data_IF_444307704017
#
_entry.id   IF_444307704017
#
_cell.length_a   1.000
_cell.length_b   1.000
_cell.length_c   1.000
_cell.angle_alpha   90.00
_cell.angle_beta   90.00
_cell.angle_gamma   90.00
#
_symmetry.space_group_name_H-M   'P 1'
#
loop_
_entity.id
_entity.type
_entity.pdbx_description
1 polymer ?
#
# COMPACT_ATOMS: atom_id res chain seq x y z
N UNK A 1 22.28 -10.18 -3.69
CA UNK A 1 21.29 -8.92 -4.14
C UNK A 1 20.83 -8.44 -2.19
N UNK A 2 21.08 -7.58 -1.78
CA UNK A 2 20.78 -7.50 -0.12
C UNK A 2 19.55 -7.09 0.23
N UNK A 3 19.18 -8.02 1.24
CA UNK A 3 17.90 -8.16 1.64
C UNK A 3 17.09 -7.06 2.49
N UNK A 4 16.71 -6.32 1.41
CA UNK A 4 15.82 -5.27 1.29
C UNK A 4 14.74 -5.12 2.54
N UNK A 5 14.44 -6.43 2.61
CA UNK A 5 12.99 -6.68 3.68
C UNK A 5 13.75 -6.68 5.23
N UNK A 6 14.99 -6.91 5.01
CA UNK A 6 16.29 -7.12 6.47
C UNK A 6 16.63 -5.51 6.78
N UNK A 7 16.94 -4.89 5.45
CA UNK A 7 17.31 -3.58 5.41
C UNK A 7 16.33 -2.66 6.47
N UNK A 8 15.01 -2.64 5.81
CA UNK A 8 14.00 -2.06 6.09
C UNK A 8 13.57 -2.52 7.77
N UNK A 9 13.33 -4.20 8.22
CA UNK A 9 13.15 -4.16 9.57
C UNK A 9 14.52 -3.04 10.39
N UNK A 10 15.69 -3.22 10.03
CA UNK A 10 16.41 -2.33 10.66
C UNK A 10 16.38 -0.88 11.08
N UNK A 11 15.87 -0.15 9.71
CA UNK A 11 15.28 0.76 10.14
C UNK A 11 14.29 1.27 10.83
N UNK A 12 13.25 0.21 10.69
CA UNK A 12 12.30 0.39 11.57
C UNK A 12 12.58 0.13 13.38
N UNK A 13 13.78 -0.68 13.73
CA UNK A 13 14.09 -1.15 14.91
C UNK A 13 14.88 -0.08 15.28
N UNK A 14 15.63 0.79 14.25
CA UNK A 14 16.39 1.90 15.19
C UNK A 14 15.69 2.95 15.38
N UNK A 15 14.26 3.26 14.58
CA UNK A 15 13.35 4.50 14.63
C UNK A 15 12.80 3.98 16.09
N UNK A 16 12.11 2.59 16.06
CA UNK A 16 11.85 2.19 17.68
C UNK A 16 13.11 2.29 19.19
N UNK A 17 14.06 2.34 18.35
CA UNK A 17 15.05 2.27 19.80
C UNK A 17 15.28 3.70 19.76
N UNK A 18 15.08 4.95 18.85
CA UNK A 18 15.18 6.55 19.48
C UNK A 18 14.04 6.63 20.09
N UNK A 19 13.15 6.32 19.97
CA UNK A 19 11.56 6.63 20.24
C UNK A 19 11.84 6.23 22.02
N UNK A 20 11.99 4.89 22.24
CA UNK A 20 12.08 4.42 23.61
C UNK A 20 12.97 5.07 24.37
N UNK A 21 14.22 5.86 23.58
CA UNK A 21 15.00 6.74 24.26
C UNK A 21 14.73 7.74 24.79
N UNK A 22 14.08 8.46 23.96
CA UNK A 22 13.04 9.87 24.29
C UNK A 22 11.73 9.13 25.56
N UNK A 23 11.86 8.21 25.91
CA UNK A 23 10.33 7.39 26.92
C UNK A 23 9.70 7.10 26.06
N UNK A 24 9.27 7.35 24.01
CA UNK A 24 8.22 7.18 23.87
C UNK A 24 8.10 5.67 23.73
N UNK A 25 6.81 5.15 23.55
CA UNK A 25 6.46 3.92 23.37
C UNK A 25 5.82 4.24 21.89
N UNK A 26 6.27 3.17 20.80
CA UNK A 26 5.79 3.45 19.76
C UNK A 26 4.41 2.59 19.55
N UNK A 27 3.46 3.26 18.87
CA UNK A 27 1.94 2.63 18.91
C UNK A 27 1.94 1.70 17.53
N UNK A 28 2.25 2.38 16.89
CA UNK A 28 2.17 1.89 15.42
C UNK A 28 3.25 2.05 13.98
N UNK A 29 2.98 1.16 12.96
CA UNK A 29 3.74 1.34 11.98
C UNK A 29 2.75 1.54 10.92
N UNK A 30 2.59 2.79 10.46
CA UNK A 30 1.92 2.66 8.99
C UNK A 30 2.54 2.71 7.77
N UNK A 31 1.91 2.13 6.54
CA UNK A 31 3.28 1.67 5.14
C UNK A 31 1.94 1.60 4.32
N UNK A 32 2.32 2.56 3.11
CA UNK A 32 1.58 2.00 1.90
C UNK A 32 2.66 0.85 1.29
N UNK A 33 2.03 -0.33 1.19
CA UNK A 33 2.02 -1.60 0.84
C UNK A 33 3.04 -1.50 -0.45
N UNK A 34 3.01 -1.03 -1.34
CA UNK A 34 3.37 -0.40 -3.12
C UNK A 34 4.84 0.76 -2.45
N UNK A 35 4.58 1.49 -1.53
CA UNK A 35 5.10 2.29 -1.56
C UNK A 35 5.26 3.59 -3.00
N UNK A 36 3.92 3.92 -2.92
CA UNK A 36 3.52 4.42 -4.50
C UNK A 36 3.19 5.87 -4.46
N UNK A 37 3.49 6.53 -3.48
CA UNK A 37 4.27 7.83 -3.35
C UNK A 37 5.61 8.01 -3.60
N UNK A 38 6.68 6.58 -2.92
CA UNK A 38 7.77 6.83 -3.30
C UNK A 38 8.50 5.93 -3.97
N UNK A 39 8.17 6.61 -5.04
CA UNK A 39 8.79 5.58 -6.57
C UNK A 39 8.39 3.97 -7.10
N UNK A 40 7.49 4.12 -6.34
CA UNK A 40 6.66 2.46 -6.58
C UNK A 40 7.42 1.76 -6.36
N UNK A 41 7.71 0.90 -5.02
CA UNK A 41 8.37 -0.32 -4.57
C UNK A 41 7.38 -1.63 -4.05
N UNK A 42 6.91 -2.21 -5.42
CA UNK A 42 6.18 -3.05 -4.97
C UNK A 42 6.97 -4.63 -4.76
N UNK A 43 7.66 -4.34 -5.04
CA UNK A 43 8.89 -6.05 -5.07
C UNK A 43 10.36 -5.52 -4.16
N UNK A 44 10.66 -6.34 -3.62
CA UNK A 44 10.51 -8.25 -3.30
C UNK A 44 9.40 -8.40 -2.76
N UNK A 45 8.21 -9.67 -3.30
CA UNK A 45 7.09 -9.57 -2.36
C UNK A 45 7.85 -9.74 -0.89
N UNK A 46 7.47 -10.04 0.00
CA UNK A 46 7.45 -9.83 1.22
C UNK A 46 8.55 -9.12 2.26
N UNK A 47 9.00 -8.02 1.66
CA UNK A 47 9.42 -7.09 1.84
C UNK A 47 8.95 -6.11 3.13
N UNK A 48 7.78 -5.99 3.53
CA UNK A 48 7.30 -5.46 4.74
C UNK A 48 7.13 -7.10 5.81
N UNK A 49 7.11 -7.84 5.74
CA UNK A 49 6.73 -9.24 7.36
C UNK A 49 7.84 -8.50 7.68
N UNK A 50 9.31 -8.59 8.04
CA UNK A 50 10.28 -8.33 8.51
C UNK A 50 10.08 -6.93 9.81
N UNK A 51 9.56 -6.32 8.62
CA UNK A 51 9.11 -4.70 9.98
C UNK A 51 8.20 -4.76 10.65
N UNK A 52 7.14 -5.25 9.85
CA UNK A 52 5.77 -6.02 10.69
C UNK A 52 5.93 -6.90 12.13
N UNK A 53 7.04 -7.17 11.85
CA UNK A 53 7.14 -8.55 12.96
C UNK A 53 8.08 -7.08 14.10
N UNK A 54 8.72 -6.69 13.85
CA UNK A 54 9.50 -5.81 14.46
C UNK A 54 8.67 -5.00 15.43
N UNK A 55 7.75 -4.17 14.67
CA UNK A 55 6.81 -3.28 15.28
C UNK A 55 5.52 -3.76 16.18
N UNK A 56 5.37 -5.08 15.79
CA UNK A 56 4.62 -5.78 16.92
C UNK A 56 5.35 -6.48 17.65
N UNK A 57 6.93 -6.78 18.27
CA UNK A 57 7.65 -7.11 19.16
C UNK A 57 7.57 -5.86 19.96
N UNK A 58 7.69 -4.80 19.06
CA UNK A 58 7.80 -3.28 20.52
C UNK A 58 6.68 -3.44 20.82
N UNK A 59 5.46 -4.02 20.95
CA UNK A 59 3.91 -3.91 21.33
C UNK A 59 2.99 -2.48 20.21
N UNK A 60 3.44 -2.66 19.35
CA UNK A 60 3.04 -1.76 18.75
C UNK A 60 1.83 -2.40 17.09
N UNK A 61 0.84 -2.09 16.66
CA UNK A 61 0.24 -2.52 15.65
C UNK A 61 0.89 -1.95 14.07
N UNK A 62 0.68 -2.72 13.23
CA UNK A 62 0.43 -2.94 11.31
C UNK A 62 -0.63 -1.89 11.23
N UNK A 63 -0.40 -0.98 10.73
CA UNK A 63 -1.47 -0.35 9.71
C UNK A 63 -1.22 -0.42 8.16
N UNK A 64 -1.56 -1.19 7.45
CA UNK A 64 -2.16 -0.99 5.53
C UNK A 64 -2.56 0.24 5.81
N UNK A 65 -1.81 0.97 4.68
CA UNK A 65 -2.37 2.33 3.89
C UNK A 65 -2.52 1.07 2.61
N UNK A 66 -3.88 0.94 2.29
CA UNK A 66 -3.94 0.40 1.03
C UNK A 66 -5.06 1.70 -0.14
N UNK A 67 -5.15 2.89 0.24
CA UNK A 67 -5.72 3.96 -0.26
C UNK A 67 -5.19 4.05 -1.61
N UNK A 68 -4.03 3.34 -1.72
CA UNK A 68 -3.56 3.51 -3.19
C UNK A 68 -3.57 2.20 -3.77
N UNK A 69 -2.41 1.02 -3.32
CA UNK A 69 -2.63 -0.55 -3.78
C UNK A 69 -3.74 -0.92 -3.75
N UNK A 70 -4.66 -0.18 -3.07
CA UNK A 70 -6.28 -1.66 -2.28
C UNK A 70 -6.80 -1.67 -3.85
N UNK A 71 -8.13 -2.57 -3.43
CA UNK A 71 -9.08 -2.53 -4.61
C UNK A 71 -9.06 -2.87 -6.06
N UNK A 72 -8.10 -3.67 -5.84
CA UNK A 72 -7.33 -4.60 -7.27
C UNK A 72 -6.47 -4.13 -7.80
N UNK A 73 -6.04 -3.00 -7.58
CA UNK A 73 -4.97 -1.94 -8.09
C UNK A 73 -3.54 -2.70 -8.98
N UNK A 74 -2.96 -3.58 -7.76
CA UNK A 74 -2.32 -4.41 -8.38
C UNK A 74 -2.38 -5.84 -9.25
N UNK A 75 -3.79 -5.97 -9.13
CA UNK A 75 -4.10 -7.12 -10.20
C UNK A 75 -3.99 -8.41 -9.59
N UNK A 76 -3.20 -9.00 -8.40
CA UNK A 76 -3.00 -10.25 -7.91
C UNK A 76 -4.02 -10.41 -7.11
N UNK A 77 -4.46 -9.73 -5.94
CA UNK A 77 -4.84 -9.33 -4.54
C UNK A 77 -5.71 -8.26 -4.53
N UNK A 78 -7.01 -8.25 -4.12
CA UNK A 78 -7.71 -7.04 -3.15
C UNK A 78 -6.52 -5.89 -3.23
N UNK A 79 -5.77 -6.69 -2.04
CA UNK A 79 -4.85 -5.83 -1.04
C UNK A 79 -3.42 -5.77 -1.52
N UNK A 80 -3.20 -4.50 -1.29
CA UNK A 80 -1.92 -4.44 -1.96
C UNK A 80 -0.66 -5.33 -0.44
N UNK A 81 -0.99 -5.53 0.54
CA UNK A 81 -0.26 -6.18 2.18
C UNK A 81 -0.47 -7.75 1.71
N UNK A 82 -1.48 -8.07 0.60
CA UNK A 82 -1.27 -9.68 0.63
C UNK A 82 -0.43 -10.13 -0.20
N UNK A 83 0.29 -8.96 -0.82
CA UNK A 83 1.74 -9.47 -1.65
C UNK A 83 3.01 -10.02 -0.52
N UNK A 84 2.75 -9.22 0.82
CA UNK A 84 3.59 -9.42 1.59
C UNK A 84 3.61 -10.68 2.09
N UNK A 85 2.21 -11.17 2.83
CA UNK A 85 2.09 -12.57 3.48
C UNK A 85 1.94 -11.77 5.19
N UNK A 86 1.42 -10.92 4.76
CA UNK A 86 1.03 -10.30 5.75
C UNK A 86 -0.63 -9.65 6.26
N UNK A 87 -1.32 -9.70 7.25
CA UNK A 87 -2.07 -9.79 7.79
C UNK A 87 -2.29 -8.68 8.88
N UNK A 88 -2.57 -7.39 8.06
CA UNK A 88 -2.26 -6.17 8.99
C UNK A 88 -3.75 -6.13 10.16
N UNK A 89 -3.33 -5.02 11.38
CA UNK A 89 -3.79 -4.79 12.39
C UNK A 89 -4.97 -3.94 12.10
N UNK A 90 -4.80 -2.68 11.61
CA UNK A 90 -6.11 -1.95 10.56
C UNK A 90 -5.39 -1.59 9.00
N UNK A 91 -6.58 -1.40 8.55
CA UNK A 91 -6.52 -1.12 6.86
C UNK A 91 -6.93 -0.23 6.92
N UNK A 92 -6.61 1.24 6.15
CA UNK A 92 -7.19 2.41 5.79
C UNK A 92 -7.36 2.11 4.19
N UNK A 93 -8.61 3.03 3.61
CA UNK A 93 -9.14 2.67 2.44
C UNK A 93 -9.77 3.40 2.10
N UNK A 94 -9.54 3.77 0.33
CA UNK A 94 -10.32 5.43 0.24
C UNK A 94 -10.06 5.23 -1.46
N UNK A 95 -9.79 6.84 -2.11
CA UNK A 95 -9.56 7.29 -3.45
C UNK A 95 -11.02 6.43 -4.29
N UNK A 96 -9.92 4.97 -4.89
CA UNK A 96 -11.13 4.73 -5.94
C UNK A 96 -12.19 3.38 -5.15
N UNK A 97 -12.28 3.46 -3.93
CA UNK A 97 -13.37 2.99 -3.41
C UNK A 97 -14.69 3.73 -3.64
N UNK A 98 -15.06 4.88 -3.65
CA UNK A 98 -16.29 5.64 -4.54
C UNK A 98 -15.99 5.95 -5.59
N UNK A 99 -15.16 5.58 -6.75
CA UNK A 99 -14.95 5.89 -8.09
C UNK A 99 -15.48 7.20 -8.62
N UNK A 100 -14.99 8.23 -7.68
CA UNK A 100 -14.88 9.93 -7.77
C UNK A 100 -15.91 10.18 -6.84
N UNK A 101 -17.12 9.23 -6.31
CA UNK A 101 -17.35 9.53 -4.75
C UNK A 101 -16.98 9.57 -3.56
N UNK A 102 -16.88 10.64 -2.69
CA UNK A 102 -16.31 10.78 -1.90
C UNK A 102 -16.57 9.48 -0.53
N UNK A 103 -15.76 8.33 -0.65
CA UNK A 103 -16.21 7.27 0.19
C UNK A 103 -14.36 7.09 0.97
N UNK A 104 -14.47 6.81 2.07
CA UNK A 104 -13.42 6.11 2.60
C UNK A 104 -13.57 4.79 3.54
N UNK A 105 -12.69 3.92 4.07
CA UNK A 105 -13.16 3.16 4.92
C UNK A 105 -11.96 2.98 5.77
N UNK A 106 -11.64 2.83 7.32
CA UNK A 106 -10.90 1.62 8.22
C UNK A 106 -11.36 0.59 8.34
N UNK A 107 -10.70 -0.54 7.91
CA UNK A 107 -10.97 -1.90 8.24
C UNK A 107 -10.11 -2.07 9.86
N UNK A 108 -10.67 -3.00 11.41
CA UNK A 108 -10.04 -2.56 11.99
C UNK A 108 -10.05 -3.93 13.02
N UNK A 109 -9.29 -5.20 12.94
CA UNK A 109 -8.93 -6.05 14.14
C UNK A 109 -10.19 -5.92 14.92
N UNK A 110 -10.89 -7.12 16.01
CA UNK A 110 -11.80 -6.54 16.98
C UNK A 110 -11.17 -6.39 18.41
N UNK A 111 -9.82 -7.27 18.42
CA UNK A 111 -8.78 -6.64 19.51
C UNK A 111 -8.44 -5.60 19.54
N UNK A 112 -7.95 -4.87 18.45
CA UNK A 112 -7.52 -2.99 18.06
C UNK A 112 -8.50 -2.08 19.13
N UNK A 113 -9.96 -2.52 18.23
CA UNK A 113 -11.18 -1.40 18.46
C UNK A 113 -11.80 -1.69 19.56
N UNK A 114 -11.49 -2.95 20.21
CA UNK A 114 -12.26 -3.27 21.89
C UNK A 114 -12.24 -2.28 23.04
N UNK A 115 -11.18 -1.86 23.11
CA UNK A 115 -10.65 -0.30 23.80
C UNK A 115 -11.29 0.74 23.89
N UNK A 116 -11.22 1.47 22.02
CA UNK A 116 -11.75 1.87 21.85
C UNK A 116 -13.30 2.46 22.08
N UNK A 117 -13.70 1.16 21.60
CA UNK A 117 -15.29 0.51 21.91
C UNK A 117 -15.77 1.02 22.86
N UNK A 118 -15.02 0.49 24.05
CA UNK A 118 -15.94 0.41 25.31
C UNK A 118 -15.76 1.87 26.06
N UNK A 119 -14.41 2.89 25.66
CA UNK A 119 -14.30 3.50 26.72
C UNK A 119 -14.70 5.35 25.67
N UNK A 120 -14.54 4.92 24.32
CA UNK A 120 -14.75 6.27 23.35
C UNK A 120 -16.24 6.58 22.74
N UNK A 121 -16.93 7.67 23.10
CA UNK A 121 -17.75 8.21 22.11
C UNK A 121 -17.77 8.24 20.77
N UNK A 122 -18.01 7.35 20.16
CA UNK A 122 -18.18 7.76 18.19
C UNK A 122 -19.30 7.99 17.85
N UNK A 123 -19.42 9.36 17.16
CA UNK A 123 -20.41 9.84 16.35
C UNK A 123 -19.86 10.21 15.11
N UNK A 124 -20.36 10.01 14.11
CA UNK A 124 -20.50 10.56 12.73
C UNK A 124 -21.60 10.72 11.60
N UNK A 125 -21.94 12.25 11.57
CA UNK A 125 -23.35 12.50 10.80
C UNK A 125 -23.30 12.00 9.66
N UNK A 126 -22.18 12.04 8.55
CA UNK A 126 -22.02 11.32 7.62
C UNK A 126 -21.67 10.08 7.06
N UNK A 127 -20.80 9.38 7.68
CA UNK A 127 -20.25 8.57 8.09
C UNK A 127 -21.10 7.18 7.60
N UNK A 128 -21.23 6.37 6.52
CA UNK A 128 -21.93 5.14 6.42
C UNK A 128 -23.18 5.62 5.92
N UNK A 129 -23.26 7.01 5.28
CA UNK A 129 -25.06 6.97 4.80
C UNK A 129 -24.61 6.01 3.06
N UNK A 130 -26.48 6.08 3.29
CA UNK A 130 -26.65 5.16 1.86
C UNK A 130 -26.61 5.21 0.93
N UNK A 131 -26.26 6.33 0.52
CA UNK A 131 -25.52 6.75 -0.81
C UNK A 131 -24.23 6.77 -0.83
N UNK A 132 -23.15 7.00 0.09
CA UNK A 132 -21.66 6.44 -0.69
C UNK A 132 -22.01 5.30 -0.13
N UNK A 133 -23.04 4.17 0.82
CA UNK A 133 -22.37 2.96 1.02
C UNK A 133 -23.06 2.39 -0.31
N UNK A 134 -24.11 2.64 -1.33
CA UNK A 134 -24.39 2.31 -2.55
C UNK A 134 -23.70 2.21 -3.31
N UNK A 135 -22.87 3.93 -3.78
CA UNK A 135 -22.20 4.05 -4.75
C UNK A 135 -20.71 2.61 -4.28
N UNK A 136 -20.06 3.00 -2.73
CA UNK A 136 -19.60 1.65 -2.62
C UNK A 136 -19.27 0.18 -3.15
N UNK A 137 -20.86 -0.38 -3.12
CA UNK A 137 -20.88 -1.85 -3.38
C UNK A 137 -20.71 -1.76 -4.91
N UNK A 138 -21.56 -0.90 -5.57
CA UNK A 138 -21.82 -0.71 -7.34
C UNK A 138 -19.90 -0.74 -7.79
N UNK A 139 -18.87 -0.14 -6.95
CA UNK A 139 -17.93 -0.40 -7.31
C UNK A 139 -17.10 -1.56 -7.26
N UNK A 140 -17.30 -2.51 -6.38
CA UNK A 140 -17.43 -3.68 -5.73
C UNK A 140 -17.85 -4.92 -6.69
N UNK A 141 -18.97 -4.63 -7.23
CA UNK A 141 -20.07 -5.73 -7.92
C UNK A 141 -19.51 -5.56 -9.37
N UNK A 142 -18.94 -4.12 -10.02
CA UNK A 142 -18.38 -3.96 -11.48
C UNK A 142 -16.61 -4.63 -11.25
N UNK A 143 -15.52 -4.22 -10.15
CA UNK A 143 -14.50 -5.01 -10.35
C UNK A 143 -14.83 -6.76 -9.94
N UNK A 144 -15.84 -7.60 -9.48
CA UNK A 144 -15.66 -8.74 -9.21
C UNK A 144 -16.29 -9.22 -11.00
N UNK A 145 -17.95 -8.59 -11.18
CA UNK A 145 -18.60 -8.71 -11.85
C UNK A 145 -17.71 -8.55 -13.48
N UNK A 146 -17.03 -7.55 -13.65
CA UNK A 146 -15.94 -7.63 -14.88
C UNK A 146 -14.52 -7.86 -14.70
N UNK A 147 -14.22 -8.43 -13.69
CA UNK A 147 -13.17 -9.16 -13.97
C UNK A 147 -11.53 -8.26 -13.63
N UNK A 148 -11.54 -7.32 -13.30
CA UNK A 148 -10.88 -6.13 -13.64
C UNK A 148 -9.79 -6.28 -12.65
N UNK A 149 -9.38 -6.84 -11.57
CA UNK A 149 -8.06 -7.54 -11.21
C UNK A 149 -7.87 -8.47 -12.34
N UNK A 150 -7.96 -9.65 -12.89
CA UNK A 150 -7.44 -9.90 -14.01
C UNK A 150 -7.49 -8.96 -14.94
N UNK A 151 -7.51 -8.08 -15.45
CA UNK A 151 -7.38 -7.30 -16.27
C UNK A 151 -6.45 -6.55 -15.87
N UNK A 152 -6.23 -5.78 -14.92
CA UNK A 152 -5.50 -5.06 -14.20
C UNK A 152 -4.08 -5.67 -14.04
N UNK A 153 -4.08 -6.95 -13.92
CA UNK A 153 -2.62 -8.13 -13.90
C UNK A 153 -2.36 -8.25 -15.83
N UNK A 154 -3.13 -8.35 -16.62
CA UNK A 154 -2.70 -8.73 -17.80
C UNK A 154 -2.31 -7.63 -18.67
N UNK A 155 -3.10 -6.34 -18.73
CA UNK A 155 -2.91 -4.80 -18.98
C UNK A 155 -1.43 -4.57 -18.61
N UNK A 156 -1.22 -4.57 -17.26
CA UNK A 156 -0.04 -4.02 -15.91
C UNK A 156 0.98 -4.93 -16.55
N UNK A 157 0.97 -6.03 -16.81
CA UNK A 157 2.03 -7.13 -17.42
C UNK A 157 2.87 -6.09 -18.91
N UNK A 158 1.79 -6.65 -19.62
CA UNK A 158 1.82 -5.93 -20.76
C UNK A 158 2.73 -4.87 -21.22
N UNK A 159 2.14 -3.55 -20.48
CA UNK A 159 2.36 -1.92 -20.01
C UNK A 159 3.93 -2.47 -19.75
N UNK A 160 4.29 -2.47 -18.51
CA UNK A 160 5.66 -2.76 -18.35
C UNK A 160 6.67 -3.84 -19.12
N UNK A 161 6.01 -4.44 -19.44
CA UNK A 161 7.05 -5.10 -20.76
C UNK A 161 7.66 -4.35 -22.06
N UNK A 162 6.30 -3.32 -22.55
CA UNK A 162 6.48 -2.69 -23.37
C UNK A 162 7.13 -1.59 -22.84
N UNK A 163 6.98 -0.87 -21.37
CA UNK A 163 7.59 0.22 -20.94
C UNK A 163 9.74 -0.10 -21.35
N UNK A 164 9.96 -1.32 -20.45
CA UNK A 164 11.10 -2.22 -20.44
C UNK A 164 11.93 -2.42 -21.77
N UNK A 165 11.03 -2.72 -22.88
CA UNK A 165 11.24 -2.66 -24.50
C UNK A 165 12.11 -1.12 -25.18
N UNK A 166 10.78 -0.39 -24.51
CA UNK A 166 11.39 1.17 -24.79
C UNK A 166 12.94 1.55 -24.03
N UNK A 167 12.76 1.02 -22.91
CA UNK A 167 14.21 1.36 -22.25
C UNK A 167 15.45 1.11 -23.03
N UNK A 168 15.08 -0.16 -23.73
CA UNK A 168 16.41 -0.62 -24.48
C UNK A 168 16.63 -0.06 -25.55
N UNK A 169 15.74 1.13 -25.84
CA UNK A 169 15.97 1.64 -27.44
C UNK A 169 16.30 3.55 -26.63
N UNK A 170 15.81 3.55 -25.50
CA UNK A 170 16.04 4.91 -24.63
C UNK A 170 16.72 5.17 -23.69
N UNK A 171 17.55 5.35 -23.39
CA UNK A 171 18.31 5.67 -22.53
C UNK A 171 18.04 6.52 -21.25
N UNK A 172 17.13 6.82 -21.39
CA UNK A 172 16.60 8.11 -20.40
C UNK A 172 15.55 7.25 -19.92
N UNK A 173 15.02 6.26 -20.06
CA UNK A 173 14.30 5.12 -19.03
C UNK A 173 15.40 4.41 -18.47
N UNK A 174 15.63 4.43 -16.82
CA UNK A 174 16.50 3.95 -16.24
C UNK A 174 16.02 2.44 -15.75
N UNK A 175 14.66 2.44 -15.08
CA UNK A 175 14.20 1.80 -14.41
C UNK A 175 12.45 1.87 -14.69
N UNK A 176 11.91 0.30 -14.84
CA UNK A 176 10.43 0.48 -14.90
C UNK A 176 10.32 -0.86 -13.49
N UNK A 177 9.03 -0.09 -12.67
CA UNK A 177 8.78 -0.75 -11.49
C UNK A 177 7.16 -0.70 -11.35
N UNK A 178 6.80 -1.68 -10.46
CA UNK A 178 5.20 -1.59 -10.71
C UNK A 178 4.81 -3.35 -10.49
N UNK A 179 3.23 -3.43 -10.16
CA UNK A 179 2.58 -4.58 -9.92
C UNK A 179 0.94 -3.95 -10.35
N UNK A 180 0.67 -4.50 -11.28
CA UNK A 180 -0.68 -4.29 -11.91
C UNK A 180 -0.61 -3.59 -12.83
N UNK A 181 -1.45 -2.47 -12.71
CA UNK A 181 -2.10 -1.26 -13.45
C UNK A 181 -1.15 0.10 -12.40
N UNK A 182 -0.51 -0.50 -11.20
CA UNK A 182 0.44 0.57 -10.44
C UNK A 182 1.98 0.32 -11.08
N UNK A 183 2.34 1.31 -12.18
CA UNK A 183 3.40 1.21 -12.65
C UNK A 183 4.39 2.64 -12.62
N UNK A 184 5.78 2.61 -11.69
CA UNK A 184 6.57 3.72 -12.00
C UNK A 184 7.29 3.84 -13.02
N UNK A 185 8.17 4.80 -13.70
CA UNK A 185 9.33 4.82 -14.67
C UNK A 185 9.99 5.52 -13.89
N UNK A 186 11.56 5.54 -13.77
CA UNK A 186 12.10 5.90 -13.75
C UNK A 186 13.03 6.76 -14.40
N UNK A 187 12.86 7.85 -15.10
CA UNK A 187 13.74 8.85 -15.83
C UNK A 187 14.82 9.51 -15.32
N UNK A 188 16.02 9.45 -15.85
CA UNK A 188 17.34 10.11 -15.72
C UNK A 188 17.92 11.31 -16.90
N UNK A 189 18.62 12.25 -16.36
CA UNK A 189 19.00 13.04 -17.30
C UNK A 189 20.50 12.51 -17.70
N UNK A 190 20.82 12.44 -19.26
CA UNK A 190 21.71 11.23 -19.50
C UNK A 190 22.94 11.62 -19.42
N UNK A 191 22.75 13.52 -19.29
CA UNK A 191 24.23 13.49 -18.79
C UNK A 191 25.04 13.68 -17.80
N UNK A 192 24.22 13.91 -16.54
CA UNK A 192 24.52 13.98 -15.03
C UNK A 192 24.03 12.63 -14.47
N UNK A 193 23.24 11.92 -15.27
CA UNK A 193 23.01 10.12 -14.53
C UNK A 193 21.22 10.76 -13.04
N UNK A 194 21.23 11.45 -12.74
CA UNK A 194 20.61 12.76 -12.04
C UNK A 194 18.87 12.13 -12.52
N UNK A 195 18.30 11.93 -11.73
CA UNK A 195 16.26 11.93 -11.94
C UNK A 195 15.93 13.31 -12.44
N UNK A 196 15.71 12.92 -13.64
CA UNK A 196 14.91 14.29 -14.90
C UNK A 196 13.77 14.66 -14.28
N UNK A 197 13.60 15.30 -13.54
CA UNK A 197 12.80 16.23 -12.90
C UNK A 197 12.60 17.47 -13.36
#
# INVERSE_FOLDING_TARGET
>A
MSDVGAQFRRQVEAAIADLRSEGIRPAALIVDTIFSSDGVFADPKGLLAPAVEAIREAGGVFIADEVQPGLGRTGETMWGFSRHGIVPDMVTAGKPMGNGHPLSAMFVKPAVVAEFGANARYFNTFGGNPVSCAAGLAVLDVLEGEGLMQNALAVGNYLQQALRQLGQRHAVIKEVRGAGLFVGVELIDRESGMPAT
#
